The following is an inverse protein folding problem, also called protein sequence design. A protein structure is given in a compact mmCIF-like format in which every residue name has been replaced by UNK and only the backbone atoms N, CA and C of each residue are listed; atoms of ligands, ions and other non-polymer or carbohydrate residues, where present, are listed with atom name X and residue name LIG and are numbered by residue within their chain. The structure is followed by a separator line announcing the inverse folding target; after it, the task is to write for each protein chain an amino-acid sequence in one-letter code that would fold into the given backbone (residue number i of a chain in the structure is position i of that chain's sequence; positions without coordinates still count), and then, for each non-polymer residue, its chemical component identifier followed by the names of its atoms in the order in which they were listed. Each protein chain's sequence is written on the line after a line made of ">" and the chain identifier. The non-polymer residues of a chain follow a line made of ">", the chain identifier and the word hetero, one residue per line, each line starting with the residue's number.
data_IF_209791937633
#
_entry.id   IF_209791937633
#
_cell.length_a   1.000
_cell.length_b   1.000
_cell.length_c   1.000
_cell.angle_alpha   90.00
_cell.angle_beta   90.00
_cell.angle_gamma   90.00
#
_symmetry.space_group_name_H-M   'P 1'
#
loop_
_entity.id
_entity.type
_entity.pdbx_description
1 polymer ?
#
# COMPACT_ATOMS: atom_id res chain seq x y z
N UNK A 1 -39.25 46.80 24.00
CA UNK A 1 -39.72 46.18 22.76
C UNK A 1 -38.51 46.30 21.68
N UNK A 2 -37.35 46.91 21.99
CA UNK A 2 -36.30 47.11 20.82
C UNK A 2 -35.38 45.89 20.64
N UNK A 3 -35.71 44.56 20.98
CA UNK A 3 -34.57 43.74 20.65
C UNK A 3 -34.53 42.78 19.22
N UNK A 4 -36.34 42.81 19.03
CA UNK A 4 -36.45 42.23 18.41
C UNK A 4 -36.06 42.59 16.94
N UNK A 5 -35.71 44.07 16.13
CA UNK A 5 -35.94 43.95 14.97
C UNK A 5 -33.78 43.83 14.80
N UNK A 6 -33.23 43.83 15.87
CA UNK A 6 -31.67 43.28 16.16
C UNK A 6 -31.37 41.96 16.02
N UNK A 7 -32.27 40.87 16.19
CA UNK A 7 -32.54 39.94 16.52
C UNK A 7 -32.37 39.44 14.84
N UNK A 8 -33.35 40.30 14.17
CA UNK A 8 -34.28 39.96 12.67
C UNK A 8 -32.99 39.87 11.83
N UNK A 9 -32.49 41.22 12.13
CA UNK A 9 -31.23 41.63 11.11
C UNK A 9 -30.03 40.78 11.05
N UNK A 10 -29.87 40.11 12.61
CA UNK A 10 -28.49 39.28 12.94
C UNK A 10 -29.09 38.02 12.27
N UNK A 11 -29.77 37.79 12.18
CA UNK A 11 -30.71 36.63 11.85
C UNK A 11 -30.66 36.58 9.69
N UNK A 12 -31.05 37.84 9.08
CA UNK A 12 -31.14 37.56 7.97
C UNK A 12 -29.65 37.70 7.24
N UNK A 13 -28.66 38.67 7.97
CA UNK A 13 -27.11 38.41 8.09
C UNK A 13 -26.70 37.31 7.90
N UNK A 14 -26.95 36.38 9.11
CA UNK A 14 -26.21 34.67 9.28
C UNK A 14 -26.70 34.09 8.00
N UNK A 15 -27.92 34.34 7.65
CA UNK A 15 -28.11 33.55 6.25
C UNK A 15 -28.14 34.05 5.14
N UNK A 16 -27.53 35.14 5.21
CA UNK A 16 -26.71 35.73 3.83
C UNK A 16 -25.58 35.37 3.68
N UNK A 17 -24.43 34.66 5.30
CA UNK A 17 -23.59 34.51 5.20
C UNK A 17 -23.43 32.76 4.78
N UNK A 18 -24.60 31.78 5.31
CA UNK A 18 -24.50 30.94 4.70
C UNK A 18 -24.64 30.50 3.77
N UNK A 19 -25.88 31.36 3.08
CA UNK A 19 -25.96 31.14 1.87
C UNK A 19 -24.95 31.06 0.48
N UNK A 20 -23.79 32.39 1.00
CA UNK A 20 -22.60 32.69 0.30
C UNK A 20 -21.31 31.58 -0.06
N UNK A 21 -21.96 31.12 1.32
CA UNK A 21 -20.54 29.95 1.56
C UNK A 21 -21.35 28.53 0.39
N UNK A 22 -22.19 28.14 0.99
CA UNK A 22 -23.13 27.21 -0.20
C UNK A 22 -23.06 27.49 -1.58
N UNK A 23 -22.71 28.60 -2.68
CA UNK A 23 -22.46 28.96 -3.70
C UNK A 23 -21.66 27.92 -4.55
N UNK A 24 -19.97 27.96 -3.62
CA UNK A 24 -18.95 27.06 -3.85
C UNK A 24 -19.56 25.49 -4.23
N UNK A 25 -20.12 25.00 -3.14
CA UNK A 25 -20.36 23.65 -3.59
C UNK A 25 -21.52 23.56 -4.50
N UNK A 26 -22.38 24.26 -4.53
CA UNK A 26 -24.05 24.22 -5.86
C UNK A 26 -22.86 24.55 -7.16
N UNK A 27 -22.19 25.17 -6.62
CA UNK A 27 -21.26 25.60 -8.72
C UNK A 27 -20.47 24.30 -9.03
N UNK A 28 -19.68 23.78 -7.81
CA UNK A 28 -18.77 22.84 -8.05
C UNK A 28 -18.84 21.30 -8.19
N UNK A 29 -20.54 21.13 -7.61
CA UNK A 29 -21.52 20.25 -8.13
C UNK A 29 -21.79 20.33 -9.49
N UNK A 30 -22.28 21.38 -10.01
CA UNK A 30 -22.97 21.86 -11.54
C UNK A 30 -21.77 21.37 -12.33
N UNK A 31 -20.70 22.03 -12.39
CA UNK A 31 -19.73 21.75 -12.98
C UNK A 31 -19.51 19.94 -13.25
N UNK A 32 -19.09 19.31 -11.94
CA UNK A 32 -18.95 17.97 -12.00
C UNK A 32 -19.75 17.24 -12.53
N UNK A 33 -21.14 17.54 -13.08
CA UNK A 33 -22.41 17.12 -13.51
C UNK A 33 -22.36 17.44 -15.32
N UNK A 34 -21.74 18.40 -15.27
CA UNK A 34 -20.93 18.68 -17.01
C UNK A 34 -20.38 18.21 -17.58
N UNK A 35 -19.10 17.60 -16.11
CA UNK A 35 -18.14 16.87 -17.29
C UNK A 35 -18.44 15.74 -16.84
N UNK A 36 -19.13 15.04 -16.07
CA UNK A 36 -19.66 13.35 -16.13
C UNK A 36 -20.53 13.31 -17.62
N UNK A 37 -21.40 14.40 -17.96
CA UNK A 37 -21.75 13.81 -19.30
C UNK A 37 -20.98 14.31 -20.69
N UNK A 38 -20.06 15.15 -20.39
CA UNK A 38 -19.15 15.49 -21.69
C UNK A 38 -18.23 14.59 -21.35
N UNK A 39 -18.08 13.01 -20.67
CA UNK A 39 -17.21 11.87 -20.76
C UNK A 39 -16.74 11.56 -21.98
N UNK A 40 -15.07 11.28 -22.62
CA UNK A 40 -14.69 11.10 -23.54
C UNK A 40 -14.47 12.36 -24.50
N UNK A 41 -14.41 13.14 -24.85
CA UNK A 41 -14.39 14.82 -24.84
C UNK A 41 -13.65 15.79 -24.36
N UNK A 42 -12.22 15.49 -24.47
CA UNK A 42 -11.31 16.64 -23.80
C UNK A 42 -11.14 17.77 -23.94
N UNK A 43 -11.25 18.28 -24.99
CA UNK A 43 -11.63 19.29 -25.35
C UNK A 43 -12.54 20.23 -24.38
N UNK A 44 -13.71 19.60 -24.46
CA UNK A 44 -15.26 20.36 -24.13
C UNK A 44 -14.79 19.94 -22.31
N UNK A 45 -14.48 19.02 -21.68
CA UNK A 45 -14.08 18.79 -20.38
C UNK A 45 -13.27 20.09 -20.08
N UNK A 46 -12.56 20.33 -20.93
CA UNK A 46 -11.11 21.86 -20.14
C UNK A 46 -12.11 23.11 -19.99
N UNK A 47 -12.74 23.14 -21.73
CA UNK A 47 -13.76 24.18 -21.55
C UNK A 47 -14.50 24.66 -20.17
N UNK A 48 -15.34 23.20 -19.87
CA UNK A 48 -16.23 23.39 -18.52
C UNK A 48 -15.53 23.45 -17.31
N UNK A 49 -14.26 22.98 -17.36
CA UNK A 49 -12.90 23.30 -16.29
C UNK A 49 -12.77 25.01 -16.37
N UNK A 50 -12.71 26.03 -17.23
CA UNK A 50 -12.46 26.85 -17.11
C UNK A 50 -13.16 28.06 -17.35
N UNK A 51 -14.65 27.67 -16.83
CA UNK A 51 -15.71 28.53 -17.21
C UNK A 51 -15.59 28.89 -15.93
N UNK A 52 -16.36 30.60 -15.55
CA UNK A 52 -16.29 31.20 -14.45
C UNK A 52 -17.59 31.62 -13.82
N UNK A 53 -18.15 31.87 -12.65
CA UNK A 53 -19.20 31.88 -12.18
C UNK A 53 -19.08 33.23 -11.69
N UNK A 54 -19.72 34.52 -12.36
CA UNK A 54 -19.57 35.53 -11.90
C UNK A 54 -20.75 36.17 -10.82
N UNK A 55 -20.18 36.73 -9.49
CA UNK A 55 -20.96 36.64 -8.70
C UNK A 55 -21.13 37.95 -8.27
N UNK A 56 -20.71 39.00 -9.43
CA UNK A 56 -20.83 40.84 -9.20
C UNK A 56 -19.87 41.37 -8.29
N UNK A 57 -19.52 40.78 -7.38
CA UNK A 57 -18.06 41.14 -6.15
C UNK A 57 -17.09 40.10 -6.88
N UNK A 58 -17.30 39.29 -6.61
CA UNK A 58 -15.84 37.92 -7.31
C UNK A 58 -15.89 36.95 -8.41
N UNK A 59 -15.87 36.82 -9.02
CA UNK A 59 -15.04 35.65 -10.34
C UNK A 59 -15.21 34.22 -9.12
N UNK A 60 -15.93 33.14 -9.35
CA UNK A 60 -15.19 31.95 -9.01
C UNK A 60 -15.12 31.00 -9.86
N UNK A 61 -13.99 30.70 -9.86
CA UNK A 61 -13.47 29.34 -10.79
C UNK A 61 -13.52 28.30 -10.18
N UNK A 62 -13.43 27.48 -11.25
CA UNK A 62 -13.81 25.81 -10.77
C UNK A 62 -12.92 25.18 -9.74
N UNK A 63 -11.97 25.79 -9.98
CA UNK A 63 -10.62 25.09 -8.94
C UNK A 63 -10.83 25.84 -7.67
N UNK A 64 -11.28 27.23 -7.58
CA UNK A 64 -11.70 27.61 -6.43
C UNK A 64 -13.12 27.54 -5.52
N UNK A 65 -13.37 26.63 -6.07
CA UNK A 65 -15.09 26.10 -5.98
C UNK A 65 -15.01 25.04 -5.14
N UNK A 66 -13.73 24.36 -6.11
CA UNK A 66 -13.20 22.64 -5.00
C UNK A 66 -12.94 23.07 -4.09
N UNK A 67 -11.85 24.08 -3.73
CA UNK A 67 -11.29 24.31 -2.20
C UNK A 67 -12.01 24.65 -1.59
N UNK A 68 -13.64 24.96 -1.87
CA UNK A 68 -14.26 25.62 -0.73
C UNK A 68 -15.46 24.82 -0.76
N UNK A 69 -15.73 23.68 -1.74
CA UNK A 69 -16.54 22.58 -1.52
C UNK A 69 -16.74 22.14 -0.08
N UNK A 70 -17.99 21.93 0.36
CA UNK A 70 -18.10 21.29 1.55
C UNK A 70 -18.08 19.82 1.43
N UNK A 71 -17.33 19.36 2.90
CA UNK A 71 -16.47 18.33 2.63
C UNK A 71 -17.46 17.09 2.74
N UNK A 72 -18.47 16.42 2.14
CA UNK A 72 -19.30 15.62 2.18
C UNK A 72 -18.89 14.58 2.80
N UNK A 73 -18.92 13.40 3.90
CA UNK A 73 -18.34 12.12 4.23
C UNK A 73 -19.23 10.89 3.42
N UNK A 74 -18.81 9.67 3.59
CA UNK A 74 -19.33 8.78 2.90
C UNK A 74 -20.55 8.45 2.81
N UNK A 75 -21.42 8.89 4.02
CA UNK A 75 -22.94 8.62 3.99
C UNK A 75 -23.37 9.73 2.83
N UNK A 76 -23.18 10.80 2.73
CA UNK A 76 -24.00 11.86 2.00
C UNK A 76 -23.29 11.77 0.52
N UNK A 77 -22.23 11.39 0.06
CA UNK A 77 -21.77 11.11 -1.56
C UNK A 77 -21.63 9.97 -1.57
N UNK A 78 -21.55 8.84 -0.83
CA UNK A 78 -21.46 7.81 -1.66
C UNK A 78 -19.90 7.79 -1.68
N UNK A 79 -19.11 6.00 -1.75
CA UNK A 79 -18.16 5.94 -1.53
C UNK A 79 -17.17 4.41 -1.56
N UNK A 80 -16.09 4.36 -1.19
CA UNK A 80 -15.26 3.24 -0.96
C UNK A 80 -14.75 3.02 0.61
N UNK A 81 -14.79 2.17 1.30
CA UNK A 81 -14.44 1.92 2.44
C UNK A 81 -13.75 0.95 2.53
N UNK A 82 -12.24 0.80 2.49
CA UNK A 82 -11.66 -0.13 2.12
C UNK A 82 -10.90 -0.65 3.57
N UNK A 83 -10.92 -1.53 4.54
CA UNK A 83 -9.90 -2.04 5.22
C UNK A 83 -8.64 -2.82 4.81
N UNK A 84 -7.66 -2.58 4.82
CA UNK A 84 -6.23 -3.34 4.40
C UNK A 84 -5.20 -3.66 5.76
N UNK A 85 -5.02 -4.95 5.76
CA UNK A 85 -4.23 -5.72 6.55
C UNK A 85 -2.69 -6.20 6.01
N UNK A 86 -2.11 -5.52 7.01
CA UNK A 86 -0.74 -6.20 6.18
C UNK A 86 -0.22 -7.44 6.37
N UNK A 87 0.32 -8.22 5.93
CA UNK A 87 0.02 -9.74 6.69
C UNK A 87 1.59 -9.64 7.12
N UNK A 88 1.47 -9.52 8.62
CA UNK A 88 2.70 -9.60 9.46
C UNK A 88 3.36 -10.81 9.49
N UNK A 89 2.89 -12.48 8.80
CA UNK A 89 3.77 -13.65 8.21
C UNK A 89 4.47 -12.76 7.33
N UNK A 90 4.63 -12.13 6.73
CA UNK A 90 5.77 -11.96 5.54
C UNK A 90 6.78 -10.67 6.08
N UNK A 91 6.14 -9.99 7.61
CA UNK A 91 7.14 -9.43 7.81
C UNK A 91 8.13 -10.08 8.82
N UNK A 92 7.34 -11.56 9.52
CA UNK A 92 8.35 -12.46 10.41
C UNK A 92 9.53 -12.84 9.46
N UNK A 93 9.16 -13.50 8.52
CA UNK A 93 10.02 -13.96 7.14
C UNK A 93 10.80 -13.37 6.84
N UNK A 94 10.47 -11.64 6.33
CA UNK A 94 11.37 -10.99 5.71
C UNK A 94 12.95 -10.56 7.14
N UNK A 95 11.71 -10.23 8.41
CA UNK A 95 13.12 -9.95 9.25
C UNK A 95 13.96 -11.12 9.56
N UNK A 96 13.56 -12.86 9.74
CA UNK A 96 14.45 -13.61 9.55
C UNK A 96 15.22 -14.10 8.24
N UNK A 97 14.67 -12.94 7.44
CA UNK A 97 15.75 -13.47 5.89
C UNK A 97 15.39 -14.68 5.73
N UNK A 98 13.68 -15.13 5.59
CA UNK A 98 13.43 -16.10 5.09
C UNK A 98 13.68 -17.53 5.45
N UNK A 99 14.29 -17.96 6.77
CA UNK A 99 14.66 -18.73 7.60
C UNK A 99 14.14 -19.85 7.10
N UNK A 100 14.42 -21.14 7.25
CA UNK A 100 13.85 -22.48 6.86
C UNK A 100 13.88 -23.71 7.98
N UNK A 101 14.02 -22.73 9.36
CA UNK A 101 13.71 -23.58 10.10
C UNK A 101 12.98 -24.19 10.26
N UNK A 102 12.89 -25.31 10.81
CA UNK A 102 11.83 -26.06 11.34
C UNK A 102 10.80 -25.40 12.65
N UNK A 103 11.60 -25.19 13.34
CA UNK A 103 10.75 -24.17 14.56
C UNK A 103 10.19 -23.08 14.53
N UNK A 104 10.50 -22.01 13.32
CA UNK A 104 10.41 -21.13 12.88
C UNK A 104 8.97 -21.03 12.08
N UNK A 105 8.82 -22.02 11.63
CA UNK A 105 7.82 -22.66 9.92
C UNK A 105 6.90 -23.39 10.95
N UNK A 106 7.14 -24.17 11.41
CA UNK A 106 5.75 -24.42 12.79
C UNK A 106 5.57 -23.95 13.63
N UNK A 107 6.23 -23.17 13.85
CA UNK A 107 5.65 -21.74 15.12
C UNK A 107 4.67 -20.65 14.01
N UNK A 108 5.16 -20.57 12.80
CA UNK A 108 4.47 -19.80 11.98
C UNK A 108 2.97 -20.46 11.36
N UNK A 109 2.84 -21.71 10.90
CA UNK A 109 2.16 -22.14 11.02
C UNK A 109 0.83 -21.99 12.33
N UNK A 110 1.16 -22.47 12.84
CA UNK A 110 0.69 -22.51 14.67
C UNK A 110 0.07 -20.67 14.79
N UNK A 111 0.46 -19.96 14.63
CA UNK A 111 0.41 -18.60 14.81
C UNK A 111 -0.98 -18.51 13.79
N UNK A 112 -0.50 -18.79 12.51
CA UNK A 112 -2.03 -18.28 11.70
C UNK A 112 -3.15 -19.32 12.13
N UNK A 113 -3.00 -20.56 12.70
CA UNK A 113 -4.20 -21.15 13.19
C UNK A 113 -4.53 -20.60 14.56
N UNK A 114 -4.15 -20.56 15.60
CA UNK A 114 -4.39 -19.32 16.87
C UNK A 114 -4.69 -18.14 16.42
N UNK A 115 -4.47 -17.20 15.60
CA UNK A 115 -4.84 -15.99 15.26
C UNK A 115 -6.28 -15.83 14.72
N UNK A 116 -6.75 -17.20 14.23
CA UNK A 116 -8.68 -17.23 13.63
C UNK A 116 -9.43 -16.92 15.05
N UNK A 117 -8.84 -17.64 16.07
CA UNK A 117 -9.70 -17.05 17.46
C UNK A 117 -9.20 -16.20 18.46
N UNK A 118 -7.83 -15.80 18.35
CA UNK A 118 -7.24 -14.81 19.13
C UNK A 118 -7.72 -13.07 18.91
N UNK A 119 -7.88 -12.28 20.04
CA UNK A 119 -7.90 -10.81 19.92
C UNK A 119 -6.56 -10.52 20.06
N UNK A 120 -5.23 -11.02 20.56
CA UNK A 120 -4.16 -10.46 20.90
C UNK A 120 -3.76 -10.32 19.35
N UNK A 121 -2.50 -9.59 19.25
CA UNK A 121 -1.91 -8.59 18.27
C UNK A 121 -1.05 -10.60 17.48
N UNK A 122 -0.82 -10.60 16.39
CA UNK A 122 -0.04 -11.92 15.11
C UNK A 122 1.20 -11.62 16.18
N UNK A 123 1.90 -10.79 16.24
CA UNK A 123 3.00 -10.93 16.73
C UNK A 123 3.47 -11.80 18.13
N UNK A 124 2.54 -11.80 19.05
CA UNK A 124 2.21 -12.08 20.79
C UNK A 124 1.67 -13.24 20.46
N UNK A 125 1.10 -13.37 19.77
CA UNK A 125 0.39 -15.04 19.09
C UNK A 125 2.07 -16.27 18.52
N UNK A 126 2.47 -15.31 18.14
CA UNK A 126 3.82 -15.61 17.01
C UNK A 126 4.90 -15.97 18.13
N UNK A 127 5.73 -15.31 19.39
CA UNK A 127 6.15 -15.52 20.19
C UNK A 127 5.83 -16.81 21.62
N UNK A 128 4.40 -16.35 21.67
CA UNK A 128 3.98 -18.41 22.16
C UNK A 128 3.63 -18.58 21.60
N UNK A 129 3.52 -18.96 20.56
CA UNK A 129 3.19 -20.32 19.46
C UNK A 129 4.96 -20.92 19.80
N UNK A 130 5.96 -19.94 19.05
CA UNK A 130 7.32 -20.27 19.29
C UNK A 130 8.14 -20.90 20.79
N UNK A 131 7.35 -20.22 21.91
CA UNK A 131 8.06 -20.81 23.16
C UNK A 131 7.16 -22.26 23.17
N UNK A 132 6.21 -22.35 22.72
CA UNK A 132 5.55 -23.60 22.72
C UNK A 132 6.07 -24.89 21.95
N UNK A 133 6.38 -24.22 20.45
CA UNK A 133 6.93 -25.26 19.68
C UNK A 133 8.59 -25.91 20.16
N UNK A 134 9.02 -24.77 20.26
CA UNK A 134 10.78 -25.12 21.12
C UNK A 134 10.48 -25.62 21.84
N UNK A 135 10.12 -25.87 22.87
CA UNK A 135 9.87 -26.61 24.31
C UNK A 135 9.26 -28.02 23.85
N UNK A 136 8.47 -27.91 22.93
CA UNK A 136 8.24 -29.21 22.16
C UNK A 136 8.93 -30.53 21.66
N UNK A 137 9.48 -29.61 20.83
CA UNK A 137 10.98 -30.41 20.03
C UNK A 137 12.25 -30.69 21.31
N UNK A 138 12.02 -29.75 22.15
CA UNK A 138 13.24 -30.29 23.30
C UNK A 138 14.56 -29.08 22.81
N UNK A 139 13.88 -28.40 21.86
CA UNK A 139 15.26 -27.33 21.21
C UNK A 139 15.47 -26.30 22.29
N UNK A 140 16.70 -25.64 22.38
CA UNK A 140 16.62 -24.33 23.09
C UNK A 140 17.36 -23.49 22.31
N UNK A 141 16.57 -23.50 21.39
CA UNK A 141 16.82 -22.41 19.99
C UNK A 141 16.14 -21.07 21.11
N UNK A 142 17.36 -19.75 20.84
CA UNK A 142 17.52 -18.74 21.28
C UNK A 142 16.57 -17.54 20.15
N UNK A 143 15.58 -16.58 20.34
CA UNK A 143 15.05 -15.47 19.05
C UNK A 143 16.72 -14.96 18.65
N UNK A 144 17.51 -14.99 19.36
CA UNK A 144 18.81 -14.02 18.78
C UNK A 144 19.73 -15.26 18.22
N UNK A 145 19.45 -16.61 18.06
CA UNK A 145 19.86 -16.96 16.82
C UNK A 145 20.08 -16.57 15.59
N UNK A 146 21.26 -17.03 15.08
CA UNK A 146 21.45 -16.10 13.18
C UNK A 146 20.90 -16.63 12.44
N UNK A 147 20.24 -18.20 12.49
CA UNK A 147 19.08 -18.47 11.73
C UNK A 147 17.85 -18.15 12.15
N UNK A 148 17.49 -16.98 12.82
CA UNK A 148 15.82 -16.65 12.92
C UNK A 148 16.18 -14.79 13.18
N UNK A 149 16.23 -14.21 13.99
CA UNK A 149 16.61 -12.84 14.43
C UNK A 149 17.97 -12.37 14.50
N UNK A 150 18.86 -13.13 14.67
CA UNK A 150 20.24 -12.78 14.68
C UNK A 150 20.69 -12.42 13.87
N UNK A 151 20.39 -11.90 12.65
CA UNK A 151 20.95 -11.92 11.29
C UNK A 151 21.01 -10.81 11.04
N UNK A 152 21.80 -10.32 9.62
CA UNK A 152 22.61 -9.22 8.78
C UNK A 152 21.13 -8.36 9.19
N UNK A 153 19.69 -8.59 9.02
CA UNK A 153 18.96 -7.49 8.81
C UNK A 153 18.44 -6.85 10.09
N UNK A 154 19.11 -7.50 10.88
CA UNK A 154 18.68 -6.84 12.87
C UNK A 154 19.91 -6.73 13.32
N UNK A 155 20.49 -6.08 12.87
CA UNK A 155 22.19 -5.61 12.87
C UNK A 155 22.21 -5.04 14.35
N UNK A 156 21.06 -4.81 15.44
CA UNK A 156 20.67 -4.60 16.52
C UNK A 156 20.94 -5.79 17.76
N UNK A 157 20.65 -7.30 16.84
CA UNK A 157 20.62 -8.30 17.99
C UNK A 157 21.95 -8.89 17.28
N UNK A 158 22.27 -9.05 18.97
CA UNK A 158 23.39 -9.97 18.94
C UNK A 158 23.18 -11.20 19.34
N UNK A 159 24.20 -12.24 19.23
CA UNK A 159 23.97 -13.40 20.40
C UNK A 159 24.28 -13.66 21.70
N UNK A 160 23.72 -12.23 22.27
CA UNK A 160 24.06 -12.87 23.79
C UNK A 160 23.11 -11.43 23.91
N UNK A 161 21.88 -11.15 23.08
CA UNK A 161 20.62 -10.70 23.44
C UNK A 161 19.69 -11.18 23.87
N UNK A 162 18.86 -11.23 25.03
CA UNK A 162 18.20 -11.75 25.53
C UNK A 162 16.64 -11.77 24.37
N UNK A 163 16.07 -12.51 24.74
CA UNK A 163 15.04 -13.04 24.28
C UNK A 163 13.64 -12.20 24.30
N UNK A 164 13.57 -11.05 25.77
CA UNK A 164 12.82 -10.33 25.87
C UNK A 164 13.38 -8.61 24.83
N UNK A 165 14.46 -8.63 25.10
CA UNK A 165 15.02 -7.46 24.33
C UNK A 165 14.79 -8.07 22.61
N UNK A 166 14.62 -8.94 22.22
CA UNK A 166 14.54 -9.21 20.71
C UNK A 166 13.30 -9.15 20.62
N UNK A 167 11.86 -9.82 21.48
CA UNK A 167 10.60 -9.67 21.28
C UNK A 167 10.34 -8.09 20.97
N UNK A 168 10.84 -7.47 22.15
CA UNK A 168 11.17 -5.78 21.67
C UNK A 168 11.27 -4.95 20.30
N UNK A 169 12.50 -5.01 20.01
CA UNK A 169 12.75 -5.05 18.97
C UNK A 169 12.70 -5.63 17.59
N UNK A 170 12.02 -6.64 17.94
CA UNK A 170 11.10 -6.85 16.69
C UNK A 170 9.52 -6.58 16.25
N UNK A 171 9.14 -6.19 17.55
CA UNK A 171 7.55 -5.23 17.66
C UNK A 171 8.07 -4.18 17.14
N UNK A 172 9.02 -3.42 17.51
CA UNK A 172 9.25 -1.95 17.08
C UNK A 172 9.75 -2.15 15.40
N UNK A 173 10.65 -2.74 14.86
CA UNK A 173 10.82 -3.25 13.55
C UNK A 173 9.22 -3.24 12.45
N UNK A 174 8.45 -4.25 13.18
CA UNK A 174 6.97 -4.55 12.46
C UNK A 174 6.53 -3.38 12.82
N UNK A 175 5.80 -2.32 14.10
CA UNK A 175 5.46 -1.26 13.76
C UNK A 175 6.09 -0.07 12.76
N UNK A 176 7.22 -0.07 12.76
CA UNK A 176 7.73 0.63 11.51
C UNK A 176 8.01 0.23 10.13
N UNK A 177 8.04 -0.70 9.92
CA UNK A 177 6.92 -1.42 8.68
C UNK A 177 5.90 -1.21 8.32
N UNK A 178 4.92 -1.22 9.41
CA UNK A 178 3.46 -1.01 9.17
C UNK A 178 3.23 0.83 8.71
N UNK A 179 4.22 1.77 9.90
CA UNK A 179 4.05 2.77 9.06
C UNK A 179 4.49 3.42 7.80
N UNK A 180 5.91 2.52 7.89
CA UNK A 180 6.07 2.67 6.09
C UNK A 180 4.76 2.18 4.99
N UNK A 181 4.34 0.97 4.98
CA UNK A 181 3.26 1.04 4.51
C UNK A 181 2.32 2.02 4.86
N UNK A 182 1.62 2.08 5.35
CA UNK A 182 0.75 3.69 5.79
C UNK A 182 1.53 4.57 4.92
N UNK A 183 2.47 5.21 4.94
CA UNK A 183 2.72 6.28 4.13
C UNK A 183 2.88 6.04 2.58
N UNK A 184 3.18 4.56 2.20
CA UNK A 184 3.13 4.24 0.46
C UNK A 184 1.59 4.37 0.64
N UNK A 185 0.66 3.48 0.93
CA UNK A 185 -0.42 3.63 0.63
C UNK A 185 -1.52 5.06 0.67
N UNK A 186 -1.12 6.13 1.72
CA UNK A 186 -1.28 7.14 1.84
C UNK A 186 -0.57 8.29 0.33
N UNK A 187 0.28 7.81 -0.27
CA UNK A 187 0.82 8.52 -1.00
C UNK A 187 0.19 8.05 -2.50
N UNK A 188 0.13 7.03 -2.38
CA UNK A 188 -0.90 6.17 -3.46
C UNK A 188 -2.14 6.47 -3.73
N UNK A 189 -3.15 6.67 -2.47
CA UNK A 189 -4.25 7.09 -3.06
C UNK A 189 -4.45 8.78 -2.91
N UNK A 190 -3.13 9.69 -2.93
CA UNK A 190 -3.19 11.15 -3.38
C UNK A 190 -2.96 10.67 -4.47
N UNK A 191 -2.16 9.69 -5.03
CA UNK A 191 -1.97 10.08 -7.10
C UNK A 191 -3.39 9.04 -8.09
N UNK A 192 -4.14 8.77 -7.05
CA UNK A 192 -5.25 8.10 -7.52
C UNK A 192 -6.25 9.48 -7.88
N UNK A 193 -5.86 10.61 -7.34
CA UNK A 193 -7.18 11.75 -7.27
C UNK A 193 -8.18 11.39 -6.46
N UNK A 194 -8.61 10.68 -5.74
CA UNK A 194 -9.56 10.57 -4.74
C UNK A 194 -9.83 12.14 -3.95
N UNK A 195 -11.37 12.66 -3.88
CA UNK A 195 -11.21 13.98 -3.05
C UNK A 195 -11.27 13.60 -1.68
N UNK A 196 -10.19 14.51 -1.11
CA UNK A 196 -10.33 13.78 0.07
C UNK A 196 -10.14 13.19 0.90
N UNK A 197 -9.49 11.88 0.42
CA UNK A 197 -9.54 10.30 1.22
C UNK A 197 -8.95 10.48 2.91
N UNK A 198 -9.53 9.76 3.64
CA UNK A 198 -9.01 9.93 4.65
C UNK A 198 -8.29 8.56 5.33
N UNK A 199 -7.19 8.81 5.52
CA UNK A 199 -6.17 7.29 5.61
C UNK A 199 -6.22 7.23 7.11
N UNK A 200 -6.47 6.06 7.82
CA UNK A 200 -6.28 6.34 9.33
C UNK A 200 -6.05 4.60 9.47
N UNK A 201 -4.63 4.96 10.68
CA UNK A 201 -3.86 3.17 11.33
C UNK A 201 -5.11 3.32 12.40
N UNK A 202 -5.62 1.59 12.27
CA UNK A 202 -6.23 0.90 13.40
C UNK A 202 -5.30 1.24 14.64
N UNK A 203 -5.78 1.70 15.62
CA UNK A 203 -4.19 1.34 16.90
C UNK A 203 -4.32 -0.15 17.39
N UNK A 204 -3.26 -0.46 17.52
CA UNK A 204 -2.90 -1.80 18.17
C UNK A 204 -2.49 -3.01 17.20
N UNK A 205 -3.26 -2.52 16.35
CA UNK A 205 -3.23 -3.74 15.07
C UNK A 205 -2.09 -3.38 13.66
N UNK A 206 -2.13 -4.18 12.48
CA UNK A 206 -1.51 -3.87 11.14
C UNK A 206 -2.59 -3.59 10.15
N UNK A 207 -3.67 -3.26 10.59
CA UNK A 207 -4.71 -2.57 9.55
C UNK A 207 -4.73 -1.09 9.61
N UNK A 208 -5.32 -0.57 8.15
CA UNK A 208 -5.17 0.52 7.73
C UNK A 208 -6.19 0.97 7.06
N UNK A 209 -7.14 1.57 7.64
CA UNK A 209 -9.19 2.00 7.37
C UNK A 209 -8.59 2.98 6.41
N UNK A 210 -9.15 2.81 5.05
CA UNK A 210 -9.23 3.92 3.86
C UNK A 210 -10.32 4.36 3.02
N UNK A 211 -10.94 5.45 3.42
CA UNK A 211 -12.10 6.04 2.89
C UNK A 211 -11.83 6.87 1.69
N UNK A 212 -12.69 6.82 0.40
CA UNK A 212 -12.63 7.20 -0.38
C UNK A 212 -13.98 7.71 -1.17
N UNK A 213 -13.97 9.01 -0.38
CA UNK A 213 -15.42 9.42 -0.59
C UNK A 213 -15.61 10.16 -2.19
N UNK A 214 -16.67 9.44 -3.20
CA UNK A 214 -17.41 9.98 -4.61
C UNK A 214 -16.40 8.92 -5.17
N UNK A 215 -15.55 7.86 -5.01
CA UNK A 215 -15.06 7.02 -5.92
C UNK A 215 -15.82 5.75 -5.88
N UNK A 216 -16.08 5.35 -7.75
CA UNK A 216 -17.25 4.34 -7.99
C UNK A 216 -16.60 3.36 -8.14
N UNK A 217 -15.41 3.04 -8.90
CA UNK A 217 -14.39 2.28 -9.39
C UNK A 217 -13.77 1.47 -8.72
N UNK A 218 -14.19 0.10 -7.60
CA UNK A 218 -13.65 -0.26 -6.83
C UNK A 218 -12.82 -1.31 -7.34
N UNK A 219 -12.29 -1.70 -8.35
CA UNK A 219 -11.76 -2.51 -9.08
C UNK A 219 -9.92 -1.87 -9.51
N UNK A 220 -10.49 -0.68 -9.75
CA UNK A 220 -9.47 0.06 -10.12
C UNK A 220 -8.49 0.15 -9.00
N UNK A 221 -9.09 0.91 -7.89
CA UNK A 221 -9.12 1.06 -6.64
C UNK A 221 -7.99 -0.12 -5.54
N UNK A 222 -8.50 -1.21 -5.68
CA UNK A 222 -8.15 -2.65 -5.52
C UNK A 222 -7.09 -2.78 -6.04
N UNK A 223 -6.55 -2.73 -7.35
CA UNK A 223 -5.60 -3.25 -8.01
C UNK A 223 -4.22 -2.20 -7.62
N UNK A 224 -4.87 -1.15 -7.72
CA UNK A 224 -3.82 -0.45 -7.35
C UNK A 224 -2.94 -0.17 -5.67
N UNK A 225 -4.25 -0.57 -4.73
CA UNK A 225 -4.14 -1.27 -3.34
C UNK A 225 -2.86 -2.13 -3.04
N UNK A 226 -3.34 -3.40 -4.20
CA UNK A 226 -2.84 -4.51 -3.84
C UNK A 226 -2.05 -4.74 -4.68
N UNK A 227 -1.25 -3.87 -5.36
CA UNK A 227 0.15 -3.74 -6.24
C UNK A 227 1.01 -3.47 -5.15
N UNK A 228 1.99 -4.58 -5.28
CA UNK A 228 3.15 -4.36 -3.81
C UNK A 228 4.19 -4.34 -5.22
N UNK A 229 5.54 -3.57 -5.38
CA UNK A 229 6.46 -3.59 -6.21
C UNK A 229 7.78 -4.02 -4.78
N UNK A 230 8.40 -5.24 -5.15
CA UNK A 230 9.54 -5.46 -4.34
C UNK A 230 10.61 -4.77 -5.56
N UNK A 231 11.53 -3.81 -4.78
CA UNK A 231 12.55 -3.05 -5.56
C UNK A 231 13.64 -4.34 -5.01
N UNK A 232 14.15 -4.50 -6.26
CA UNK A 232 15.39 -5.24 -6.29
C UNK A 232 16.66 -4.78 -7.57
N UNK A 233 17.61 -4.69 -6.75
CA UNK A 233 19.05 -4.52 -7.51
C UNK A 233 19.40 -5.85 -8.18
N UNK A 234 19.66 -5.79 -9.96
CA UNK A 234 20.62 -6.78 -10.17
C UNK A 234 21.62 -6.40 -10.64
N UNK A 235 22.94 -7.31 -10.27
CA UNK A 235 23.85 -6.77 -11.03
C UNK A 235 23.61 -7.32 -12.50
N UNK A 236 24.13 -6.13 -13.44
CA UNK A 236 23.74 -6.93 -15.06
C UNK A 236 25.57 -6.86 -15.67
N UNK A 237 25.62 -8.27 -15.12
CA UNK A 237 26.63 -8.67 -16.59
C UNK A 237 26.66 -7.99 -17.48
N UNK A 238 27.95 -7.40 -18.44
CA UNK A 238 27.69 -7.38 -20.13
C UNK A 238 28.13 -8.88 -20.81
N UNK A 239 27.15 -8.62 -22.07
CA UNK A 239 27.18 -9.99 -22.83
C UNK A 239 28.11 -9.87 -23.34
N UNK A 240 29.76 -9.45 -23.61
CA UNK A 240 30.99 -9.94 -23.68
C UNK A 240 31.37 -10.55 -22.08
N UNK A 241 31.25 -10.98 -21.16
CA UNK A 241 31.47 -11.22 -20.20
C UNK A 241 30.77 -12.52 -19.92
N UNK A 242 29.26 -12.68 -20.04
CA UNK A 242 28.80 -13.88 -19.73
C UNK A 242 29.35 -14.75 -21.33
N UNK A 243 29.37 -14.45 -22.60
CA UNK A 243 28.85 -14.90 -23.51
C UNK A 243 30.11 -16.35 -23.42
N UNK A 244 31.72 -16.19 -23.54
CA UNK A 244 32.08 -17.20 -23.23
C UNK A 244 31.70 -18.81 -22.27
N UNK A 245 31.03 -17.95 -21.23
CA UNK A 245 30.26 -18.99 -20.28
C UNK A 245 29.13 -20.16 -21.34
N UNK A 246 28.07 -19.12 -21.76
CA UNK A 246 26.92 -19.98 -22.76
C UNK A 246 27.64 -20.51 -23.63
N UNK A 247 28.74 -20.16 -24.55
CA UNK A 247 29.15 -20.89 -25.70
C UNK A 247 29.67 -22.31 -25.26
N UNK A 248 30.44 -22.60 -24.03
CA UNK A 248 30.96 -23.42 -23.28
C UNK A 248 29.35 -24.49 -22.28
N UNK A 249 28.46 -23.97 -22.06
CA UNK A 249 27.15 -24.42 -22.45
C UNK A 249 26.53 -25.16 -23.33
N UNK A 250 26.41 -24.32 -24.56
CA UNK A 250 25.73 -24.88 -25.61
C UNK A 250 26.71 -25.98 -26.18
N UNK A 251 28.24 -26.03 -25.96
CA UNK A 251 28.54 -27.44 -26.35
C UNK A 251 28.45 -28.44 -25.31
N UNK A 252 28.42 -28.23 -23.68
CA UNK A 252 28.10 -29.49 -23.15
C UNK A 252 26.96 -30.02 -23.35
N UNK A 253 25.67 -29.39 -23.80
CA UNK A 253 24.27 -29.53 -23.90
C UNK A 253 24.11 -30.03 -25.16
N UNK A 254 25.49 -30.05 -26.25
CA UNK A 254 25.00 -30.51 -27.72
C UNK A 254 25.66 -31.73 -27.73
N UNK A 255 26.63 -32.01 -26.55
CA UNK A 255 27.34 -33.17 -26.19
C UNK A 255 26.55 -34.35 -25.87
N UNK A 256 25.98 -33.73 -24.51
CA UNK A 256 24.72 -34.43 -24.23
C UNK A 256 23.63 -34.68 -24.64
N UNK A 257 22.96 -34.25 -25.30
CA UNK A 257 21.60 -33.84 -26.48
C UNK A 257 20.87 -34.94 -26.38
N UNK A 258 20.86 -36.06 -26.89
CA UNK A 258 19.73 -36.88 -26.75
C UNK A 258 19.26 -37.56 -24.94
N UNK A 259 20.25 -37.36 -23.78
CA UNK A 259 19.54 -37.82 -22.48
C UNK A 259 18.73 -36.63 -21.84
N UNK A 260 18.57 -35.95 -22.25
CA UNK A 260 18.14 -34.47 -21.45
C UNK A 260 16.71 -33.72 -22.38
N UNK A 261 16.26 -34.09 -23.93
CA UNK A 261 15.17 -33.88 -24.56
C UNK A 261 15.34 -32.42 -24.78
N UNK A 262 16.35 -31.99 -24.89
CA UNK A 262 16.96 -30.35 -25.85
C UNK A 262 17.39 -30.19 -27.02
N UNK A 263 16.81 -29.41 -28.04
CA UNK A 263 17.04 -29.74 -29.41
C UNK A 263 18.24 -29.25 -29.49
N UNK A 264 18.67 -29.58 -31.14
CA UNK A 264 20.18 -29.95 -30.80
C UNK A 264 20.51 -28.41 -31.52
N UNK A 265 20.03 -28.04 -31.58
CA UNK A 265 20.12 -26.73 -32.83
C UNK A 265 20.00 -25.20 -31.50
N UNK A 266 19.44 -25.05 -30.44
CA UNK A 266 19.24 -23.46 -29.30
C UNK A 266 20.51 -23.38 -29.37
N UNK A 267 20.42 -22.25 -29.87
CA UNK A 267 21.92 -21.38 -30.04
C UNK A 267 21.44 -19.81 -28.43
N UNK A 268 21.56 -20.45 -27.13
CA UNK A 268 21.53 -19.40 -26.36
C UNK A 268 21.87 -17.68 -26.52
N UNK A 269 22.92 -17.61 -27.42
CA UNK A 269 23.10 -16.12 -27.96
C UNK A 269 22.19 -15.39 -28.59
N UNK A 270 21.10 -16.07 -29.36
CA UNK A 270 20.09 -15.17 -29.78
C UNK A 270 18.90 -15.55 -28.81
N UNK A 271 18.71 -16.09 -28.06
CA UNK A 271 17.57 -15.54 -26.84
C UNK A 271 17.91 -14.77 -25.67
N UNK A 272 18.92 -14.41 -25.83
CA UNK A 272 19.31 -12.99 -25.02
C UNK A 272 19.35 -11.69 -26.05
N UNK A 273 19.63 -11.78 -27.22
CA UNK A 273 19.36 -11.02 -28.13
C UNK A 273 17.43 -10.58 -28.43
N UNK A 274 16.60 -11.59 -27.88
CA UNK A 274 15.06 -10.88 -28.04
C UNK A 274 14.46 -9.90 -27.12
N UNK A 275 15.42 -9.72 -26.19
CA UNK A 275 15.03 -8.74 -25.10
C UNK A 275 15.10 -7.20 -25.60
N UNK A 276 16.07 -7.13 -25.66
CA UNK A 276 16.54 -5.81 -26.64
C UNK A 276 14.89 -5.11 -27.45
N UNK A 277 14.28 -5.99 -27.94
CA UNK A 277 12.97 -5.60 -28.27
C UNK A 277 11.62 -5.49 -27.56
N UNK A 278 11.56 -4.85 -26.52
CA UNK A 278 10.46 -5.45 -25.34
C UNK A 278 11.00 -3.93 -24.55
N UNK A 279 11.97 -2.98 -24.97
CA UNK A 279 12.16 -1.84 -24.40
C UNK A 279 11.30 -0.88 -24.92
#
# INVERSE_FOLDING_TARGET
>A
MQGKGLITIVAIVLGLICLNELLPTWYASKIESQIEAAKGNEKEIKRIKEDTLNLGYTKLYYSKAKDKEMKLGLDLKGGINVLLEINQRDLVNDLTNYSTNPVLIDALNKTDEAQKNSTKSYIDNFFEQFDAVNKAKGTNLKLADPELFGNTNLSEIKYNTTDEQVKSIVKRRIDLSVGTAFEVIRTRIDKLGAIQPNVQRVPGTARISVEMPGMKDIDKVKKMLQTSAKLQFWEVQQVPEIAPYFQTLTTMVAAKGDSMGVAKNVNFINLLQLDKLRT
#
